data_IF_191675913380
#
_entry.id   IF_191675913380
#
_cell.length_a   1.000
_cell.length_b   1.000
_cell.length_c   1.000
_cell.angle_alpha   90.00
_cell.angle_beta   90.00
_cell.angle_gamma   90.00
#
_symmetry.space_group_name_H-M   'P 1'
#
loop_
_entity.id
_entity.type
_entity.pdbx_description
1 polymer ?
#
# COMPACT_ATOMS: atom_id res chain seq x y z
N UNK A 1 -13.99 -21.39 -21.09
CA UNK A 1 -13.63 -20.99 -19.73
C UNK A 1 -14.16 -20.43 -18.91
N UNK A 2 -14.36 -20.22 -17.84
CA UNK A 2 -15.42 -19.43 -17.02
C UNK A 2 -14.46 -18.11 -16.93
N UNK A 3 -15.92 -16.83 -16.90
CA UNK A 3 -14.49 -15.61 -17.07
C UNK A 3 -14.48 -15.20 -15.78
N UNK A 4 -12.95 -14.98 -15.73
CA UNK A 4 -12.29 -14.50 -14.31
C UNK A 4 -12.95 -12.35 -14.03
N UNK A 5 -13.09 -12.34 -12.89
CA UNK A 5 -13.61 -11.30 -12.55
C UNK A 5 -13.10 -10.41 -11.39
N UNK A 6 -12.53 -9.42 -11.86
CA UNK A 6 -11.65 -8.61 -10.80
C UNK A 6 -12.03 -7.47 -10.60
N UNK A 7 -12.11 -7.43 -9.24
CA UNK A 7 -12.47 -6.00 -8.48
C UNK A 7 -11.00 -5.53 -8.43
N UNK A 8 -11.33 -4.23 -9.19
CA UNK A 8 -9.73 -3.39 -8.82
C UNK A 8 -10.20 -1.96 -7.55
N UNK A 9 -9.36 -1.95 -6.65
CA UNK A 9 -9.95 -1.48 -5.49
C UNK A 9 -8.61 -0.10 -5.17
N UNK A 10 -9.02 1.21 -5.55
CA UNK A 10 -7.96 2.11 -5.68
C UNK A 10 -9.17 3.69 -3.99
N UNK A 11 -7.85 4.09 -3.40
CA UNK A 11 -8.47 5.56 -3.22
C UNK A 11 -7.54 6.36 -3.71
N UNK A 12 -8.17 7.54 -3.66
CA UNK A 12 -7.72 8.94 -4.50
C UNK A 12 -7.84 10.04 -3.31
N UNK A 13 -6.96 11.20 -3.12
CA UNK A 13 -7.41 11.96 -2.56
C UNK A 13 -6.34 13.58 -3.17
N UNK A 14 -7.36 14.35 -4.36
CA UNK A 14 -6.14 15.73 -4.55
C UNK A 14 -5.16 15.28 -5.34
N UNK A 15 -5.36 14.10 -6.20
CA UNK A 15 -4.38 14.01 -7.39
C UNK A 15 -4.90 13.55 -8.54
N UNK A 16 -5.58 14.08 -8.93
CA UNK A 16 -5.95 14.04 -10.24
C UNK A 16 -5.33 13.49 -11.02
N UNK A 17 -4.36 14.52 -11.57
CA UNK A 17 -3.65 14.22 -13.04
C UNK A 17 -3.09 12.51 -12.72
N UNK A 18 -2.69 11.94 -11.20
CA UNK A 18 -1.67 10.93 -11.21
C UNK A 18 -3.03 9.77 -11.68
N UNK A 19 -4.17 9.70 -11.16
CA UNK A 19 -5.28 9.27 -10.81
C UNK A 19 -5.69 8.96 -12.24
N UNK A 20 -6.10 10.04 -13.29
CA UNK A 20 -6.41 10.06 -14.86
C UNK A 20 -5.33 9.15 -15.65
N UNK A 21 -4.04 9.26 -15.35
CA UNK A 21 -3.01 8.59 -15.70
C UNK A 21 -2.75 7.50 -15.08
N UNK A 22 -3.32 6.81 -14.00
CA UNK A 22 -3.30 5.31 -13.26
C UNK A 22 -4.77 4.36 -14.18
N UNK A 23 -5.67 4.99 -14.24
CA UNK A 23 -7.02 4.66 -15.01
C UNK A 23 -6.60 4.36 -16.34
N UNK A 24 -5.94 5.20 -17.02
CA UNK A 24 -5.66 5.16 -18.49
C UNK A 24 -5.15 4.21 -18.54
N UNK A 25 -4.14 3.54 -17.83
CA UNK A 25 -3.01 2.30 -18.18
C UNK A 25 -3.53 1.22 -18.00
N UNK A 26 -4.82 1.21 -16.93
CA UNK A 26 -5.92 0.04 -16.66
C UNK A 26 -6.46 0.21 -17.41
N UNK A 27 -6.76 0.69 -18.32
CA UNK A 27 -8.12 0.55 -19.67
C UNK A 27 -7.34 0.14 -20.61
N UNK A 28 -5.99 0.03 -20.73
CA UNK A 28 -4.90 0.01 -22.14
C UNK A 28 -4.08 -1.20 -21.47
N UNK A 29 -4.31 -2.19 -19.99
CA UNK A 29 -3.74 -3.31 -19.75
C UNK A 29 -4.09 -4.64 -20.61
N UNK A 30 -2.76 -5.14 -20.69
CA UNK A 30 -3.14 -6.57 -22.03
C UNK A 30 -4.09 -7.55 -21.21
N UNK A 31 -5.31 -7.90 -21.54
CA UNK A 31 -6.00 -8.66 -20.60
C UNK A 31 -6.77 -9.60 -21.49
N UNK A 32 -6.62 -11.41 -21.34
CA UNK A 32 -7.52 -12.07 -21.96
C UNK A 32 -9.09 -11.27 -22.40
N UNK A 33 -9.83 -11.75 -23.71
CA UNK A 33 -11.46 -11.94 -22.79
C UNK A 33 -12.06 -12.37 -21.83
N UNK A 34 -11.46 -13.60 -21.57
CA UNK A 34 -11.76 -14.40 -20.61
C UNK A 34 -12.21 -13.28 -18.81
N UNK A 35 -11.54 -12.02 -19.43
CA UNK A 35 -11.43 -11.15 -17.71
C UNK A 35 -11.81 -10.47 -17.84
N UNK A 36 -13.08 -10.15 -16.73
CA UNK A 36 -13.52 -8.66 -16.55
C UNK A 36 -13.13 -7.97 -15.18
N UNK A 37 -13.23 -6.93 -15.81
CA UNK A 37 -12.60 -5.82 -14.64
C UNK A 37 -13.37 -4.83 -14.16
N UNK A 38 -13.78 -4.92 -12.83
CA UNK A 38 -14.73 -3.46 -12.39
C UNK A 38 -13.74 -2.50 -11.40
N UNK A 39 -13.66 -1.31 -11.72
CA UNK A 39 -13.02 -0.36 -10.77
C UNK A 39 -13.87 0.43 -9.64
N UNK A 40 -13.20 0.66 -8.23
CA UNK A 40 -14.30 0.45 -7.67
C UNK A 40 -13.47 1.83 -6.74
N UNK A 41 -13.48 3.12 -6.60
CA UNK A 41 -12.56 4.48 -6.16
C UNK A 41 -13.09 4.95 -5.55
N UNK A 42 -12.26 5.55 -4.22
CA UNK A 42 -12.72 5.85 -2.84
C UNK A 42 -12.53 7.66 -3.59
N UNK A 43 -13.00 8.33 -3.27
CA UNK A 43 -12.80 9.71 -3.41
C UNK A 43 -13.24 10.27 -2.38
N UNK A 44 -11.81 10.27 -1.23
CA UNK A 44 -11.40 10.74 -0.01
C UNK A 44 -12.00 12.34 0.07
N UNK A 45 -12.63 12.99 -0.30
CA UNK A 45 -12.80 14.55 -0.63
C UNK A 45 -12.47 15.17 -1.22
N UNK A 46 -11.78 15.03 -2.76
CA UNK A 46 -11.43 15.59 -3.36
C UNK A 46 -11.85 16.55 -3.36
N UNK A 47 -10.88 17.87 -3.82
CA UNK A 47 -11.60 19.51 -4.01
C UNK A 47 -10.68 19.70 -5.24
N UNK A 48 -10.09 19.05 -6.08
CA UNK A 48 -9.63 19.11 -7.21
C UNK A 48 -9.79 18.73 -8.44
N UNK A 49 -11.19 18.03 -8.23
CA UNK A 49 -12.14 18.21 -9.37
C UNK A 49 -11.93 16.52 -9.73
N UNK A 50 -11.10 15.62 -8.88
CA UNK A 50 -10.83 14.12 -9.35
C UNK A 50 -12.23 13.24 -9.99
N UNK A 51 -13.09 13.36 -9.08
CA UNK A 51 -14.66 12.62 -9.04
C UNK A 51 -15.22 13.14 -9.87
N UNK A 52 -15.36 14.18 -10.43
CA UNK A 52 -15.51 14.61 -11.53
C UNK A 52 -15.27 13.83 -13.42
N UNK A 53 -13.98 14.71 -13.13
CA UNK A 53 -13.29 13.92 -13.89
C UNK A 53 -13.31 12.29 -14.66
N UNK A 54 -13.28 11.85 -13.58
CA UNK A 54 -13.10 10.18 -13.65
C UNK A 54 -14.42 9.54 -13.94
N UNK A 55 -15.64 10.45 -13.61
CA UNK A 55 -17.27 10.03 -13.96
C UNK A 55 -17.67 10.68 -15.52
N UNK A 56 -16.53 11.68 -15.79
CA UNK A 56 -16.83 12.08 -17.41
C UNK A 56 -16.00 11.17 -18.40
N UNK A 57 -14.55 11.14 -17.97
CA UNK A 57 -13.46 10.09 -18.72
C UNK A 57 -13.90 9.01 -19.04
N UNK A 58 -14.37 8.17 -17.69
CA UNK A 58 -14.46 6.94 -17.17
C UNK A 58 -15.85 5.95 -17.17
N UNK A 59 -16.38 6.80 -17.18
CA UNK A 59 -17.98 6.38 -16.65
C UNK A 59 -18.38 5.14 -16.28
N UNK A 60 -17.67 3.81 -16.51
CA UNK A 60 -17.71 2.73 -16.31
C UNK A 60 -17.02 2.47 -14.96
N UNK A 61 -16.18 3.78 -13.94
CA UNK A 61 -15.93 3.33 -13.00
C UNK A 61 -16.51 3.52 -11.91
N UNK A 62 -16.87 2.98 -10.98
CA UNK A 62 -17.54 3.29 -9.07
C UNK A 62 -16.93 4.11 -8.73
N UNK A 63 -17.34 5.54 -9.12
CA UNK A 63 -16.69 6.13 -8.27
C UNK A 63 -17.47 6.51 -6.45
N UNK A 64 -17.38 5.86 -5.74
CA UNK A 64 -17.68 6.38 -4.05
C UNK A 64 -17.40 7.53 -3.10
N UNK A 65 -18.18 8.52 -2.91
CA UNK A 65 -18.00 9.44 -2.25
C UNK A 65 -17.60 9.35 -0.33
N UNK A 66 -16.15 9.52 -0.36
CA UNK A 66 -15.87 9.30 1.01
C UNK A 66 -16.12 10.46 1.80
N UNK A 67 -15.59 11.14 3.17
CA UNK A 67 -16.07 12.17 4.30
C UNK A 67 -14.85 12.93 4.40
N UNK A 68 -13.22 12.98 3.26
CA UNK A 68 -12.24 13.49 3.49
C UNK A 68 -11.42 12.94 4.98
N UNK A 69 -11.81 11.83 5.49
CA UNK A 69 -11.37 11.45 6.81
C UNK A 69 -10.51 10.31 6.64
N UNK A 70 -11.25 9.53 5.86
CA UNK A 70 -10.97 7.97 5.66
C UNK A 70 -9.46 7.63 5.53
N UNK A 71 -8.53 8.05 4.70
CA UNK A 71 -7.28 8.25 4.01
C UNK A 71 -7.18 7.00 3.54
N UNK A 72 -6.48 6.76 3.29
CA UNK A 72 -5.62 5.28 2.62
C UNK A 72 -6.44 3.98 2.95
N UNK A 73 -6.28 3.41 3.80
CA UNK A 73 -6.61 2.26 4.13
C UNK A 73 -8.65 2.27 4.64
N UNK A 74 -9.00 3.14 5.21
CA UNK A 74 -10.48 3.23 5.34
C UNK A 74 -11.04 3.57 3.79
N UNK A 75 -10.74 3.75 3.16
CA UNK A 75 -11.00 4.39 2.08
C UNK A 75 -10.78 3.41 0.92
N UNK A 76 -9.71 2.66 1.07
CA UNK A 76 -9.53 0.94 0.61
C UNK A 76 -10.61 -0.02 1.01
N UNK A 77 -11.13 0.10 2.43
CA UNK A 77 -12.05 -0.72 3.08
C UNK A 77 -13.54 -0.09 2.80
N UNK A 78 -13.51 1.27 2.18
CA UNK A 78 -14.99 1.49 1.77
C UNK A 78 -15.05 0.79 0.29
N UNK A 79 -14.36 0.95 -0.70
CA UNK A 79 -14.47 0.46 -1.69
C UNK A 79 -14.29 -0.77 -1.83
N UNK A 80 -13.92 -1.85 -0.99
CA UNK A 80 -13.79 -3.22 -0.72
C UNK A 80 -15.37 -3.45 -0.54
N UNK A 81 -15.76 -3.21 0.25
CA UNK A 81 -17.16 -3.02 0.92
C UNK A 81 -18.08 -3.21 -0.13
N UNK A 82 -17.96 -2.37 -0.98
CA UNK A 82 -18.71 -1.89 -1.97
C UNK A 82 -18.92 -3.66 -2.97
N UNK A 83 -17.27 -3.16 -3.48
CA UNK A 83 -17.26 -4.40 -4.51
C UNK A 83 -17.46 -5.74 -3.97
N UNK A 84 -17.38 -6.05 -2.77
CA UNK A 84 -17.36 -7.26 -1.89
C UNK A 84 -19.16 -8.26 -1.75
N UNK A 85 -20.08 -7.15 -2.42
CA UNK A 85 -21.52 -6.80 -2.58
C UNK A 85 -21.58 -7.93 -4.08
N UNK A 86 -21.39 -7.67 -4.75
CA UNK A 86 -20.60 -8.38 -6.11
C UNK A 86 -19.75 -9.75 -6.45
N UNK A 87 -19.85 -10.55 -7.56
CA UNK A 87 -19.05 -11.96 -6.85
C UNK A 87 -18.44 -12.42 -7.73
N UNK A 88 -16.90 -11.86 -7.16
CA UNK A 88 -15.75 -11.60 -7.70
C UNK A 88 -14.54 -12.81 -7.61
N UNK A 89 -14.22 -13.37 -8.53
CA UNK A 89 -12.85 -14.31 -8.20
C UNK A 89 -11.64 -13.54 -7.55
N UNK A 90 -11.34 -12.35 -7.73
CA UNK A 90 -10.16 -11.78 -7.44
C UNK A 90 -10.55 -10.19 -6.69
N UNK A 91 -9.41 -9.92 -5.91
CA UNK A 91 -9.46 -8.22 -5.56
C UNK A 91 -7.97 -7.77 -5.70
N UNK A 92 -8.14 -6.68 -6.42
CA UNK A 92 -6.82 -6.16 -6.07
C UNK A 92 -6.75 -4.55 -6.00
N UNK A 93 -6.09 -4.90 -5.09
CA UNK A 93 -5.25 -3.34 -4.11
C UNK A 93 -4.55 -2.86 -5.62
N UNK A 94 -4.99 -1.61 -5.78
CA UNK A 94 -4.15 -0.25 -6.61
C UNK A 94 -3.85 0.65 -6.25
N UNK A 95 -2.77 1.49 -5.81
CA UNK A 95 -2.32 3.27 -5.28
C UNK A 95 -2.52 3.69 -6.76
N UNK A 96 -3.62 4.91 -6.84
CA UNK A 96 -3.57 5.65 -7.70
C UNK A 96 -2.18 6.88 -8.90
N UNK A 97 -1.13 6.31 -7.40
CA UNK A 97 0.41 6.79 -8.37
C UNK A 97 1.18 5.69 -8.72
N UNK A 98 0.96 4.47 -8.81
CA UNK A 98 1.41 3.71 -9.44
C UNK A 98 1.34 3.04 -10.97
N UNK A 99 2.34 3.55 -11.97
CA UNK A 99 2.29 3.29 -13.49
C UNK A 99 2.23 1.80 -13.60
N UNK A 100 1.33 1.77 -13.46
CA UNK A 100 1.56 -0.05 -13.92
C UNK A 100 1.61 -0.70 -15.50
N UNK A 101 2.46 -1.93 -15.42
CA UNK A 101 2.84 -2.08 -16.68
C UNK A 101 1.71 -2.81 -17.54
N UNK A 102 2.01 -3.16 -19.12
CA UNK A 102 0.52 -3.61 -19.77
C UNK A 102 0.26 -5.06 -19.30
N UNK A 103 0.84 -6.31 -18.94
CA UNK A 103 0.88 -7.55 -18.47
C UNK A 103 0.40 -8.03 -16.77
N UNK A 104 0.42 -6.48 -16.58
CA UNK A 104 0.26 -6.75 -14.64
C UNK A 104 -0.81 -7.92 -14.42
N UNK A 105 -1.87 -7.81 -15.51
CA UNK A 105 -3.20 -9.37 -14.67
C UNK A 105 -2.68 -10.56 -15.11
N UNK A 106 -2.39 -10.32 -16.07
CA UNK A 106 -1.64 -11.84 -16.58
C UNK A 106 -0.79 -12.06 -15.90
N UNK A 107 0.46 -11.44 -15.59
CA UNK A 107 1.44 -11.93 -14.32
C UNK A 107 0.53 -12.26 -13.40
N UNK A 108 -0.54 -11.65 -12.55
CA UNK A 108 -0.66 -11.96 -11.03
C UNK A 108 -1.72 -12.73 -11.32
N UNK A 109 -2.40 -13.05 -12.44
CA UNK A 109 -3.19 -14.06 -12.60
C UNK A 109 -2.51 -15.37 -12.55
N UNK A 110 -1.41 -15.87 -13.41
CA UNK A 110 -0.26 -16.73 -13.32
C UNK A 110 0.34 -16.95 -12.10
N UNK A 111 1.12 -15.62 -11.42
CA UNK A 111 1.71 -16.18 -9.98
C UNK A 111 0.38 -16.82 -8.90
N UNK A 112 -0.86 -16.11 -8.94
CA UNK A 112 -1.93 -16.76 -8.16
C UNK A 112 -2.30 -18.37 -8.56
N UNK A 113 -2.62 -18.73 -9.78
CA UNK A 113 -3.19 -20.10 -9.83
C UNK A 113 -1.24 -20.71 -9.70
N UNK A 114 -0.21 -20.04 -10.15
CA UNK A 114 0.84 -21.29 -9.82
C UNK A 114 1.17 -21.19 -7.86
N UNK A 115 -0.24 -20.93 -7.33
CA UNK A 115 -0.21 -20.93 -5.77
C UNK A 115 -1.46 -21.41 -5.36
N UNK A 116 -1.97 -22.51 -6.94
CA UNK A 116 -3.56 -22.46 -5.74
C UNK A 116 -4.52 -21.75 -5.93
N UNK A 117 -4.26 -20.93 -6.05
CA UNK A 117 -4.86 -19.36 -5.59
C UNK A 117 -5.48 -19.23 -3.88
N UNK A 118 -4.20 -20.21 -3.39
CA UNK A 118 -4.12 -20.24 -2.01
C UNK A 118 -3.06 -19.33 -1.39
N UNK A 119 -3.06 -18.04 -1.84
CA UNK A 119 -1.77 -16.91 -1.44
C UNK A 119 -2.05 -15.58 -1.88
N UNK A 120 -1.84 -14.79 -1.22
CA UNK A 120 -2.06 -13.30 -1.90
C UNK A 120 -0.96 -12.89 -2.47
N UNK A 121 -1.31 -12.34 -3.91
CA UNK A 121 -0.30 -11.87 -4.83
C UNK A 121 0.20 -10.66 -4.47
N UNK A 122 1.81 -10.46 -4.01
CA UNK A 122 2.31 -8.94 -3.96
C UNK A 122 2.95 -8.52 -5.50
N UNK A 123 2.85 -7.65 -6.16
CA UNK A 123 2.97 -6.80 -7.48
C UNK A 123 4.67 -5.98 -6.51
N UNK A 124 5.30 -6.01 -7.28
CA UNK A 124 6.24 -5.09 -7.03
C UNK A 124 7.01 -4.06 -8.31
N UNK A 125 6.99 -3.05 -7.69
CA UNK A 125 7.23 -1.91 -8.84
C UNK A 125 9.04 -1.28 -8.14
N UNK A 126 9.16 -0.97 -9.25
CA UNK A 126 10.57 0.79 -9.00
C UNK A 126 10.07 1.23 -9.44
N UNK A 127 11.56 2.40 -9.15
CA UNK A 127 11.48 3.95 -9.47
C UNK A 127 11.90 4.16 -10.64
N UNK A 128 10.66 5.19 -10.92
CA UNK A 128 10.29 5.57 -13.02
C UNK A 128 12.05 5.28 -13.48
N UNK A 129 12.21 4.92 -14.58
CA UNK A 129 12.79 4.45 -15.49
C UNK A 129 14.49 4.28 -15.02
N UNK A 130 14.06 3.49 -13.75
CA UNK A 130 15.49 2.62 -13.19
C UNK A 130 14.82 1.02 -13.06
N UNK A 131 15.80 0.10 -12.46
CA UNK A 131 15.90 -1.21 -11.80
C UNK A 131 15.84 -0.92 -10.55
N UNK A 132 15.68 0.04 -9.89
CA UNK A 132 15.39 0.03 -8.33
C UNK A 132 14.36 0.07 -7.66
N UNK A 133 14.43 -1.19 -6.48
CA UNK A 133 12.85 -1.57 -6.01
C UNK A 133 12.59 -0.31 -5.53
N UNK A 134 11.21 -0.01 -5.39
CA UNK A 134 10.71 0.64 -4.82
C UNK A 134 9.59 0.20 -3.92
N UNK A 135 8.52 -0.22 -3.89
CA UNK A 135 7.89 -1.16 -3.30
C UNK A 135 7.41 -2.56 -3.68
N UNK A 136 6.74 -3.32 -2.81
CA UNK A 136 7.00 -4.83 -3.22
C UNK A 136 6.78 -5.41 -1.70
N UNK A 137 6.68 -6.66 -1.84
CA UNK A 137 7.13 -7.87 -0.12
C UNK A 137 8.28 -7.48 -0.26
N UNK A 138 8.00 -7.55 1.44
CA UNK A 138 8.96 -7.56 2.76
C UNK A 138 8.99 -8.66 3.50
N UNK A 139 10.11 -9.15 4.00
CA UNK A 139 10.15 -9.84 4.93
C UNK A 139 9.90 -8.77 6.81
N UNK A 140 9.63 -9.88 7.28
CA UNK A 140 9.36 -9.66 9.35
C UNK A 140 10.83 -8.49 9.73
N UNK A 141 11.90 -8.75 9.25
CA UNK A 141 12.73 -8.11 9.70
C UNK A 141 13.44 -6.64 8.60
N UNK A 142 12.57 -6.07 7.93
CA UNK A 142 11.90 -5.39 7.04
C UNK A 142 12.54 -5.59 5.26
N UNK A 143 13.29 -6.49 5.44
CA UNK A 143 14.27 -6.73 4.51
C UNK A 143 13.51 -6.79 2.90
N UNK A 144 13.37 -5.83 2.22
CA UNK A 144 12.42 -5.89 0.48
C UNK A 144 13.06 -7.02 -0.29
N UNK A 145 12.26 -8.15 -0.63
CA UNK A 145 12.08 -9.36 -1.37
C UNK A 145 12.31 -8.63 -2.64
N UNK A 146 13.45 -8.43 -3.70
CA UNK A 146 13.72 -7.76 -4.98
C UNK A 146 13.14 -9.06 -5.88
N UNK A 147 12.08 -9.04 -6.83
CA UNK A 147 11.89 -9.83 -8.02
C UNK A 147 13.30 -10.44 -9.14
N UNK A 148 13.39 -11.61 -8.67
CA UNK A 148 14.31 -12.35 -9.66
C UNK A 148 14.00 -13.25 -10.74
N UNK A 149 12.93 -13.48 -11.32
CA UNK A 149 12.34 -14.10 -12.27
C UNK A 149 11.61 -15.14 -11.50
N UNK A 150 11.48 -15.59 -10.25
CA UNK A 150 10.67 -16.67 -9.58
C UNK A 150 9.97 -15.77 -8.64
N UNK A 151 8.75 -16.49 -8.76
CA UNK A 151 7.61 -16.43 -7.33
C UNK A 151 8.18 -16.72 -5.96
N UNK A 152 8.73 -15.66 -5.57
CA UNK A 152 9.30 -15.72 -3.57
C UNK A 152 8.42 -15.69 -2.72
N UNK A 153 8.30 -16.07 -1.70
CA UNK A 153 7.82 -16.25 -0.32
C UNK A 153 7.90 -14.88 0.09
N UNK A 154 6.98 -13.91 0.57
CA UNK A 154 7.24 -12.90 1.62
C UNK A 154 6.16 -12.72 2.63
N UNK A 155 6.64 -12.05 3.74
CA UNK A 155 5.99 -12.11 5.25
C UNK A 155 4.90 -10.76 5.22
N UNK A 156 5.24 -9.95 4.29
CA UNK A 156 4.28 -8.60 4.12
C UNK A 156 4.35 -7.81 2.82
N UNK A 157 2.84 -7.58 2.40
CA UNK A 157 2.93 -7.06 1.57
C UNK A 157 2.77 -5.65 1.34
N UNK A 158 3.11 -4.64 0.59
CA UNK A 158 3.17 -2.80 0.62
C UNK A 158 1.84 -3.10 -0.48
N UNK A 159 0.77 -1.99 -0.09
CA UNK A 159 -0.92 -1.89 -0.99
C UNK A 159 -0.67 -1.29 -1.79
N UNK A 160 0.83 -1.33 -3.14
CA UNK A 160 0.94 -0.59 -3.89
C UNK A 160 -0.11 -1.23 -5.18
N UNK A 161 0.41 -3.08 -4.98
CA UNK A 161 -0.30 -3.53 -5.95
C UNK A 161 -0.17 -5.00 -5.51
N UNK A 162 -1.44 -5.25 -5.02
CA UNK A 162 -1.65 -6.68 -4.12
C UNK A 162 -3.17 -7.69 -5.26
N UNK A 163 -3.04 -8.34 -5.08
CA UNK A 163 -3.66 -9.36 -5.51
C UNK A 163 -4.44 -10.09 -4.74
N UNK A 164 -5.55 -10.05 -4.26
CA UNK A 164 -6.02 -11.67 -3.34
C UNK A 164 -7.34 -12.30 -4.08
N UNK A 165 -7.05 -13.44 -4.30
CA UNK A 165 -8.18 -14.19 -4.53
C UNK A 165 -9.20 -14.23 -3.53
N UNK A 166 -10.38 -15.19 -4.17
CA UNK A 166 -11.63 -15.36 -3.84
C UNK A 166 -11.75 -16.09 -2.49
N UNK A 167 -11.00 -17.17 -2.25
CA UNK A 167 -10.51 -18.03 -1.40
C UNK A 167 -9.84 -17.68 -0.03
N UNK A 168 -8.79 -16.56 -0.72
CA UNK A 168 -8.48 -15.85 0.57
C UNK A 168 -9.21 -14.97 1.44
N UNK A 169 -9.78 -14.04 0.54
CA UNK A 169 -10.81 -13.20 0.79
C UNK A 169 -12.16 -13.57 1.86
N UNK A 170 -12.82 -14.79 1.37
CA UNK A 170 -13.61 -15.80 1.97
C UNK A 170 -12.95 -16.22 3.38
N UNK A 171 -11.91 -16.07 3.52
CA UNK A 171 -11.50 -16.87 5.03
C UNK A 171 -10.71 -15.46 5.75
N UNK A 172 -10.34 -14.79 5.19
CA UNK A 172 -9.66 -13.22 6.21
C UNK A 172 -10.53 -12.63 6.34
N UNK A 173 -11.46 -12.30 5.24
CA UNK A 173 -12.17 -10.84 5.33
C UNK A 173 -11.81 -10.13 4.60
N UNK A 174 -11.87 -8.76 5.08
CA UNK A 174 -11.61 -6.70 4.58
C UNK A 174 -10.36 -6.66 5.82
N UNK A 175 -9.68 -5.61 5.45
CA UNK A 175 -8.29 -5.00 6.20
C UNK A 175 -9.07 -4.45 7.14
N UNK A 176 -8.50 -4.00 8.58
CA UNK A 176 -9.23 -3.91 9.74
C UNK A 176 -9.34 -2.31 9.50
N UNK A 177 -10.78 -2.14 9.39
CA UNK A 177 -10.86 -0.16 9.83
C UNK A 177 -10.41 0.44 10.44
N UNK A 178 -10.04 0.29 11.99
CA UNK A 178 -9.44 0.72 12.90
C UNK A 178 -7.91 1.91 12.33
N UNK A 179 -7.44 0.81 11.22
CA UNK A 179 -6.22 1.88 10.88
C UNK A 179 -6.43 3.01 10.03
N UNK A 180 -5.73 3.79 9.68
CA UNK A 180 -6.47 5.19 9.56
C UNK A 180 -5.67 5.11 7.62
N UNK A 181 -4.55 4.99 7.59
CA UNK A 181 -3.08 4.96 6.85
C UNK A 181 -2.26 4.02 6.48
N UNK A 182 -1.37 3.98 7.56
CA UNK A 182 -0.43 3.04 7.74
C UNK A 182 -0.80 2.24 8.68
N UNK A 183 -0.16 1.05 8.41
CA UNK A 183 -0.14 -0.99 9.00
C UNK A 183 -1.70 -1.64 8.62
N UNK A 184 -2.22 -0.84 7.90
CA UNK A 184 -3.81 -1.53 7.44
C UNK A 184 -3.22 -3.08 6.28
N UNK A 185 -2.25 -2.68 5.37
CA UNK A 185 -1.30 -3.61 4.75
C UNK A 185 -0.54 -4.66 5.21
N UNK A 186 0.71 -4.58 6.37
CA UNK A 186 1.18 -5.42 7.09
C UNK A 186 -0.14 -5.90 8.46
N UNK A 187 -0.75 -5.12 8.52
CA UNK A 187 -2.15 -5.88 9.36
C UNK A 187 -2.93 -7.26 8.89
N UNK A 188 -3.29 -6.82 7.59
CA UNK A 188 -4.24 -7.71 6.35
C UNK A 188 -2.76 -9.02 6.17
N UNK A 189 -1.38 -8.69 6.08
CA UNK A 189 -0.42 -9.73 5.88
C UNK A 189 -0.14 -10.64 6.85
N UNK A 190 -0.63 -10.51 8.18
CA UNK A 190 0.10 -11.26 9.12
C UNK A 190 -1.33 -12.03 9.22
N UNK A 191 -2.44 -11.11 9.26
CA UNK A 191 -3.75 -12.15 9.20
C UNK A 191 -3.92 -13.27 8.20
N UNK A 192 -4.11 -13.20 7.32
CA UNK A 192 -3.25 -14.09 5.68
C UNK A 192 -2.58 -15.23 6.46
N UNK A 193 -1.80 -15.19 6.96
CA UNK A 193 -0.51 -15.74 7.05
C UNK A 193 -0.88 -16.60 8.72
N UNK A 194 -1.73 -15.72 9.20
CA UNK A 194 -2.20 -16.69 10.34
C UNK A 194 -3.41 -17.43 10.38
N UNK A 195 -3.89 -17.01 8.71
CA UNK A 195 -4.96 -17.79 8.62
C UNK A 195 -4.36 -19.35 7.78
N UNK A 196 -2.86 -19.38 7.60
CA UNK A 196 -2.25 -20.43 6.79
C UNK A 196 -2.25 -20.43 5.14
N UNK A 197 -2.48 -19.14 5.30
CA UNK A 197 -2.19 -18.37 3.56
C UNK A 197 -0.72 -18.37 3.03
N UNK A 198 -0.53 -18.23 2.08
CA UNK A 198 1.08 -17.77 2.07
C UNK A 198 0.51 -16.12 1.22
N UNK A 199 1.64 -15.24 1.34
CA UNK A 199 1.87 -14.02 0.66
C UNK A 199 2.96 -14.47 -0.43
N UNK A 200 3.10 -14.62 -1.30
CA UNK A 200 4.35 -14.09 -2.69
C UNK A 200 4.36 -13.18 -3.44
N UNK A 201 5.41 -12.79 -3.97
CA UNK A 201 5.71 -11.97 -4.74
C UNK A 201 6.14 -12.59 -6.19
N UNK A 202 5.19 -11.18 -7.70
CA UNK A 202 5.18 -11.80 -8.42
C UNK A 202 6.97 -11.86 -9.11
N UNK A 203 7.03 -12.31 -10.31
CA UNK A 203 8.75 -12.58 -10.66
C UNK A 203 9.28 -11.28 -10.94
N UNK A 204 8.03 -10.61 -11.39
CA UNK A 204 8.85 -9.40 -12.13
C UNK A 204 8.53 -8.31 -11.58
N UNK A 205 9.04 -7.09 -11.88
CA UNK A 205 8.23 -5.57 -11.93
C UNK A 205 7.36 -5.50 -12.42
N UNK A 206 6.39 -4.74 -12.00
CA UNK A 206 4.68 -4.91 -12.46
C UNK A 206 4.46 -3.67 -12.77
N UNK A 207 4.79 -2.53 -12.15
CA UNK A 207 4.87 -1.12 -12.70
C UNK A 207 5.84 -0.06 -11.51
N UNK A 208 5.66 1.02 -12.16
CA UNK A 208 6.81 2.00 -11.56
C UNK A 208 6.34 2.93 -10.44
N UNK A 209 6.93 3.39 -9.42
CA UNK A 209 6.49 4.64 -8.50
C UNK A 209 7.32 4.71 -7.88
N UNK A 210 7.57 5.96 -7.44
CA UNK A 210 8.71 6.92 -6.87
C UNK A 210 8.62 6.38 -5.47
N UNK A 211 9.61 6.53 -4.75
CA UNK A 211 9.88 6.61 -3.43
C UNK A 211 10.33 7.45 -2.63
N UNK A 212 9.43 7.40 -1.53
CA UNK A 212 9.47 8.73 -0.34
C UNK A 212 11.08 8.37 0.74
N UNK A 213 11.89 9.13 0.43
CA UNK A 213 13.12 8.86 0.89
C UNK A 213 13.22 9.89 2.21
N UNK A 214 12.56 10.58 2.43
CA UNK A 214 12.45 11.32 3.37
C UNK A 214 12.33 10.81 4.74
N UNK A 215 13.46 11.09 5.71
CA UNK A 215 12.56 11.56 7.34
C UNK A 215 11.51 11.81 7.58
N UNK A 216 10.91 11.23 8.26
CA UNK A 216 9.72 11.26 8.93
C UNK A 216 9.50 12.48 9.85
N UNK A 217 8.58 13.60 9.32
CA UNK A 217 8.84 15.04 10.79
C UNK A 217 8.42 14.42 12.02
N UNK A 218 7.86 13.52 12.57
CA UNK A 218 7.84 12.80 13.79
C UNK A 218 9.11 13.07 14.62
N UNK A 219 10.10 12.11 13.60
CA UNK A 219 11.96 11.85 13.97
C UNK A 219 12.67 12.50 13.29
N UNK A 220 12.02 13.72 12.90
CA UNK A 220 13.03 14.12 12.08
C UNK A 220 13.81 15.55 13.70
N UNK A 221 15.41 15.23 14.06
CA UNK A 221 15.83 16.10 14.91
C UNK A 221 15.97 17.77 14.21
N UNK A 222 15.91 17.84 13.08
CA UNK A 222 15.72 19.55 12.77
C UNK A 222 14.33 20.17 12.84
N UNK A 223 13.28 19.22 13.39
CA UNK A 223 12.07 19.75 13.64
C UNK A 223 11.96 20.20 15.21
N UNK A 224 11.11 21.28 15.78
CA UNK A 224 11.09 21.46 16.94
C UNK A 224 10.21 20.20 17.80
N UNK A 225 10.38 19.89 18.88
CA UNK A 225 10.05 19.15 20.12
C UNK A 225 8.24 18.79 19.56
N UNK A 226 7.71 20.25 19.27
CA UNK A 226 6.20 20.58 19.29
C UNK A 226 5.79 19.98 17.68
N UNK A 227 6.27 20.03 16.69
CA UNK A 227 6.13 19.58 15.27
C UNK A 227 5.95 18.26 15.01
N UNK A 228 7.29 17.57 15.99
CA UNK A 228 7.61 15.98 15.84
C UNK A 228 6.22 15.39 16.70
N UNK A 229 6.04 15.86 18.01
CA UNK A 229 4.92 15.67 18.96
C UNK A 229 3.28 15.68 17.71
N UNK A 230 3.24 16.57 16.88
CA UNK A 230 1.93 16.73 16.54
C UNK A 230 1.85 15.73 15.24
N UNK A 231 3.04 15.93 14.60
CA UNK A 231 3.33 14.93 13.15
C UNK A 231 3.40 13.30 13.80
N UNK A 232 3.66 12.95 14.77
CA UNK A 232 3.66 11.87 15.84
C UNK A 232 1.99 10.94 15.54
N UNK A 233 0.99 11.96 16.31
CA UNK A 233 -0.53 11.87 16.45
C UNK A 233 -1.15 12.07 14.95
N UNK A 234 -0.33 12.55 13.87
CA UNK A 234 -1.27 12.71 12.34
C UNK A 234 -1.26 11.46 11.96
N UNK A 235 -2.31 11.24 10.90
CA UNK A 235 -2.20 10.39 10.02
C UNK A 235 -1.31 9.83 9.09
N UNK A 236 -0.49 10.50 8.96
CA UNK A 236 1.08 10.23 8.50
C UNK A 236 2.02 9.98 9.11
N UNK A 237 1.90 9.96 10.42
CA UNK A 237 2.76 9.60 11.42
C UNK A 237 2.32 7.90 12.27
N UNK A 238 3.07 7.25 13.10
CA UNK A 238 3.12 5.92 13.28
C UNK A 238 2.25 6.25 14.65
N UNK A 239 1.13 6.70 14.71
CA UNK A 239 0.31 6.99 15.79
C UNK A 239 0.29 5.88 16.86
N UNK A 240 0.91 6.18 18.09
CA UNK A 240 1.19 5.13 18.99
C UNK A 240 -0.27 4.36 19.61
N UNK A 241 -1.43 4.88 19.12
CA UNK A 241 -2.87 4.03 19.28
C UNK A 241 -2.53 2.80 18.44
N UNK A 242 -2.47 3.41 17.57
CA UNK A 242 -2.42 2.39 16.08
C UNK A 242 -1.30 1.16 16.03
N UNK A 243 0.10 2.06 16.57
CA UNK A 243 1.20 1.01 17.10
C UNK A 243 0.86 0.01 18.01
N UNK A 244 0.32 0.45 19.31
CA UNK A 244 -0.09 -0.36 20.28
C UNK A 244 -0.97 -1.68 19.88
N UNK A 245 -2.07 -0.89 19.32
CA UNK A 245 -3.33 -2.00 18.29
C UNK A 245 -2.55 -3.15 17.96
N UNK A 246 -1.49 -2.84 16.47
CA UNK A 246 -1.09 -3.41 15.62
C UNK A 246 -0.30 -4.84 16.27
N UNK A 247 0.62 -4.16 17.44
CA UNK A 247 1.89 -5.22 18.20
C UNK A 247 1.47 -5.98 19.13
N UNK A 248 -0.07 -5.49 19.50
CA UNK A 248 -0.81 -6.31 20.17
C UNK A 248 -1.77 -7.33 20.03
N UNK A 249 -2.21 -7.34 18.84
CA UNK A 249 -2.64 -8.26 18.30
C UNK A 249 -1.89 -9.06 17.44
N UNK A 250 -0.78 -8.74 17.05
CA UNK A 250 -0.14 -10.19 16.38
C UNK A 250 1.38 -10.39 17.22
N UNK A 251 1.27 -9.95 18.18
CA UNK A 251 2.72 -9.97 19.00
C UNK A 251 2.99 -10.08 20.46
N UNK A 252 1.52 -9.45 20.86
CA UNK A 252 1.38 -9.52 22.16
C UNK A 252 1.51 -8.35 23.28
N UNK A 253 1.23 -8.46 23.84
CA UNK A 253 1.04 -6.88 25.26
C UNK A 253 2.70 -6.31 25.29
N UNK A 254 3.88 -7.59 26.10
CA UNK A 254 5.52 -6.56 25.98
C UNK A 254 5.64 -6.05 25.02
N UNK A 255 5.29 -6.97 23.67
CA UNK A 255 6.11 -5.94 22.51
C UNK A 255 5.51 -4.83 22.07
N UNK A 256 3.58 -4.80 22.66
CA UNK A 256 2.99 -3.77 21.89
C UNK A 256 3.85 -2.07 22.96
N UNK A 257 4.05 -2.31 24.19
CA UNK A 257 4.37 -1.69 25.22
C UNK A 257 6.22 -0.98 24.76
N UNK A 258 6.90 -2.41 24.68
CA UNK A 258 8.41 -1.95 24.25
C UNK A 258 7.96 -0.81 22.43
N UNK A 259 7.54 -1.31 21.50
CA UNK A 259 7.29 -0.43 20.78
C UNK A 259 6.63 0.61 20.75
N UNK A 260 5.27 1.13 21.31
CA UNK A 260 5.03 2.64 22.11
C UNK A 260 6.44 3.08 22.79
N UNK A 261 6.58 2.76 23.85
CA UNK A 261 7.99 3.45 23.67
C UNK A 261 9.35 3.61 23.71
N UNK A 262 9.39 3.01 22.41
CA UNK A 262 10.24 3.39 21.29
C UNK A 262 10.32 4.12 20.57
N UNK A 263 8.92 4.39 20.14
CA UNK A 263 8.58 5.12 18.77
C UNK A 263 7.96 6.72 20.43
N UNK A 264 7.84 7.00 21.26
CA UNK A 264 7.71 8.44 22.40
C UNK A 264 9.28 8.16 21.74
N UNK A 265 10.32 7.91 22.34
CA UNK A 265 11.77 8.28 22.27
C UNK A 265 12.24 8.25 21.38
N UNK A 266 12.15 7.80 19.89
CA UNK A 266 11.93 8.45 18.62
C UNK A 266 11.84 9.79 18.37
N UNK A 267 10.81 10.17 19.21
CA UNK A 267 10.15 11.53 18.68
C UNK A 267 10.56 12.63 19.73
N UNK A 268 11.16 12.15 20.74
CA UNK A 268 11.80 12.88 22.28
C UNK A 268 13.42 13.34 22.04
N UNK A 269 13.80 11.99 21.30
CA UNK A 269 15.20 11.59 21.21
C UNK A 269 15.73 11.58 19.76
N UNK A 270 15.07 12.19 18.68
CA UNK A 270 15.64 11.48 17.77
C UNK A 270 17.01 11.41 17.36
N UNK A 271 17.98 12.25 17.78
CA UNK A 271 19.02 12.29 17.36
C UNK A 271 20.24 11.10 17.42
N UNK A 272 19.47 9.90 18.70
CA UNK A 272 20.12 9.14 18.76
C UNK A 272 19.82 7.85 18.07
N UNK A 273 18.81 7.87 17.46
CA UNK A 273 18.63 6.73 15.89
C UNK A 273 18.76 7.45 14.82
N UNK A 274 18.61 8.61 14.41
CA UNK A 274 19.50 9.28 13.56
C UNK A 274 21.07 8.94 13.18
N UNK A 275 21.64 8.36 14.33
CA UNK A 275 22.81 8.72 14.02
C UNK A 275 23.47 6.95 13.39
N UNK A 276 22.16 6.31 13.86
CA UNK A 276 22.66 4.63 13.73
C UNK A 276 22.08 4.04 12.72
N UNK A 277 21.83 2.98 11.78
CA UNK A 277 21.51 2.15 11.00
C UNK A 277 21.03 2.78 9.62
N UNK A 278 19.58 2.61 9.53
CA UNK A 278 18.74 3.13 8.14
C UNK A 278 18.39 4.40 8.21
N UNK A 279 18.06 5.14 9.64
CA UNK A 279 17.65 6.04 10.05
C UNK A 279 19.20 7.41 9.48
N UNK A 280 20.21 6.88 9.60
CA UNK A 280 21.70 7.30 9.23
C UNK A 280 21.41 7.86 8.26
N UNK A 281 21.27 6.98 6.90
CA UNK A 281 21.15 7.15 5.65
C UNK A 281 20.32 8.22 5.04
N UNK A 282 18.98 8.10 5.73
CA UNK A 282 17.77 8.90 5.33
C UNK A 282 18.00 10.24 5.77
N UNK A 283 18.75 10.37 7.29
CA UNK A 283 19.36 12.06 7.77
C UNK A 283 20.32 12.71 6.68
N UNK A 284 21.39 11.96 6.11
CA UNK A 284 22.11 12.09 5.36
C UNK A 284 22.04 12.66 3.80
N UNK A 285 20.82 12.21 3.39
CA UNK A 285 19.82 12.12 2.12
C UNK A 285 19.43 13.40 2.41
N UNK A 286 18.29 13.76 3.59
CA UNK A 286 18.20 15.39 3.80
C UNK A 286 18.58 16.36 3.73
N UNK A 287 20.00 16.29 4.68
CA UNK A 287 20.77 17.43 4.79
C UNK A 287 21.59 17.50 3.13
N UNK A 288 21.82 16.47 2.94
CA UNK A 288 22.21 16.76 1.33
C UNK A 288 21.24 17.48 0.35
N UNK A 289 20.31 17.14 0.63
CA UNK A 289 18.90 17.99 -0.42
C UNK A 289 19.06 19.36 0.07
N UNK A 290 19.14 19.59 1.14
CA UNK A 290 18.88 21.05 1.77
C UNK A 290 20.04 21.97 1.33
N UNK A 291 21.31 21.32 1.74
CA UNK A 291 22.32 22.22 0.72
C UNK A 291 22.64 22.29 -0.20
N UNK A 292 22.29 21.57 -1.35
CA UNK A 292 22.00 21.42 -3.28
C UNK A 292 20.79 21.99 -3.11
N UNK A 293 19.93 22.40 -2.32
CA UNK A 293 18.62 23.08 -2.83
C UNK A 293 18.23 24.60 -2.58
N UNK A 294 19.64 25.32 -1.69
CA UNK A 294 19.92 26.77 -1.76
C UNK A 294 20.81 27.16 -2.49
N UNK A 295 21.53 26.35 -3.80
CA UNK A 295 22.56 26.85 -4.64
C UNK A 295 22.01 27.07 -6.29
#
# INVERSE_FOLDING_TARGET
MKTQKIAILMTVHNRKEKTLCCLDRIYKLDVSDETQMDVFVTDDGCTDGSAEAIKLQYPKVNVLQGDGTLFWNRGMVFAWKEAAKHDYDYYLWLNDDTFIYPDLINVLLETAMNVNNEGVVVGATCVPQTNNFSYGGRLLNGHAVKPNGSIQDVELANGNIVLIPRKVFDAVGIMDPYYRHDKGDSDYSLLVREHGFRLVQAPKFLGECERHERLPKWMDPQQPLSVRWKSLYSVMGPNPREVFYYEKKHFGMVRAIKKVLATYLRCVCPKIFVWTGKEKKLYGIQIDLIHHGNS
#
